data_IF_087236762159
#
_entry.id   IF_087236762159
#
_cell.length_a   1.000
_cell.length_b   1.000
_cell.length_c   1.000
_cell.angle_alpha   90.00
_cell.angle_beta   90.00
_cell.angle_gamma   90.00
#
_symmetry.space_group_name_H-M   'P 1'
#
loop_
_entity.id
_entity.type
_entity.pdbx_description
1 polymer ?
#
# COMPACT_ATOMS: atom_id res chain seq x y z
N UNK A 1 -16.64 -0.11 73.47
CA UNK A 1 -15.70 0.61 74.72
C UNK A 1 -14.41 0.30 73.96
N UNK A 2 -14.06 1.89 73.54
CA UNK A 2 -12.46 2.46 73.17
C UNK A 2 -11.80 2.08 72.63
N UNK A 3 -11.73 3.13 70.77
CA UNK A 3 -10.21 3.37 70.71
C UNK A 3 -10.22 3.79 69.33
N UNK A 4 -9.79 4.54 68.55
CA UNK A 4 -8.76 5.84 68.51
C UNK A 4 -8.90 6.45 67.26
N UNK A 5 -9.56 7.62 68.03
CA UNK A 5 -9.08 9.34 66.86
C UNK A 5 -7.55 9.44 66.92
N UNK A 6 -7.01 9.13 65.38
CA UNK A 6 -5.69 9.51 64.91
C UNK A 6 -6.08 10.83 64.15
N UNK A 7 -4.96 11.66 64.66
CA UNK A 7 -4.68 12.67 64.58
C UNK A 7 -3.83 13.30 63.40
N UNK A 8 -3.99 14.53 62.78
CA UNK A 8 -3.45 15.09 61.72
C UNK A 8 -2.39 15.90 61.88
N UNK A 9 -1.36 15.18 61.52
CA UNK A 9 -0.48 15.92 61.76
C UNK A 9 0.82 16.48 59.93
N UNK A 10 0.61 17.00 59.08
CA UNK A 10 1.49 18.36 59.33
C UNK A 10 2.34 17.92 58.46
N UNK A 11 2.36 17.97 57.22
CA UNK A 11 3.80 17.72 56.18
C UNK A 11 4.10 18.44 55.39
N UNK A 12 5.40 19.01 55.71
CA UNK A 12 6.08 20.15 55.12
C UNK A 12 6.62 19.81 53.94
N UNK A 13 5.95 21.67 53.14
CA UNK A 13 6.46 21.59 51.66
C UNK A 13 8.06 22.28 51.54
N UNK A 14 9.04 20.78 50.92
CA UNK A 14 10.07 20.93 50.54
C UNK A 14 10.23 21.71 49.42
N UNK A 15 10.46 23.06 48.99
CA UNK A 15 11.33 23.71 48.03
C UNK A 15 12.35 23.03 47.54
N UNK A 16 12.43 22.49 46.20
CA UNK A 16 13.99 22.19 45.54
C UNK A 16 13.50 23.38 44.19
N UNK A 17 14.43 23.75 44.08
CA UNK A 17 15.06 24.83 42.90
C UNK A 17 15.33 23.73 41.88
N UNK A 18 15.20 23.56 40.52
CA UNK A 18 16.13 23.06 39.63
C UNK A 18 16.77 24.26 38.64
N UNK A 19 17.69 23.98 38.41
CA UNK A 19 18.81 25.13 37.82
C UNK A 19 18.88 24.31 36.37
N UNK A 20 18.68 26.37 35.80
CA UNK A 20 18.89 26.26 34.42
C UNK A 20 19.43 25.66 33.54
N UNK A 21 19.14 24.60 32.44
CA UNK A 21 19.98 24.18 31.69
C UNK A 21 20.53 25.05 30.14
N UNK A 22 21.91 25.76 29.78
CA UNK A 22 21.99 26.19 29.49
C UNK A 22 22.05 26.00 27.73
N UNK A 23 21.65 26.18 26.40
CA UNK A 23 22.00 26.26 25.04
C UNK A 23 22.90 25.97 24.87
N UNK A 24 23.19 24.92 24.42
CA UNK A 24 24.76 24.74 23.56
C UNK A 24 23.95 24.92 22.15
N UNK A 25 24.25 25.60 21.46
CA UNK A 25 24.63 26.07 20.03
C UNK A 25 25.68 25.26 18.95
N UNK A 26 24.91 24.14 17.83
CA UNK A 26 25.45 23.62 17.23
C UNK A 26 25.36 24.38 15.64
N UNK A 27 26.16 24.50 15.42
CA UNK A 27 26.70 24.89 14.00
C UNK A 27 26.63 23.95 12.62
N UNK A 28 26.17 24.30 11.73
CA UNK A 28 26.30 23.26 10.89
C UNK A 28 26.93 23.29 9.78
N UNK A 29 27.42 22.22 9.32
CA UNK A 29 28.76 22.30 8.28
C UNK A 29 28.53 22.37 6.55
N UNK A 30 29.04 23.48 6.15
CA UNK A 30 28.38 23.88 4.45
C UNK A 30 29.45 23.08 3.61
N UNK A 31 29.17 22.54 2.77
CA UNK A 31 28.84 22.18 1.34
C UNK A 31 30.18 21.22 0.71
N UNK A 32 30.31 20.54 0.25
CA UNK A 32 30.24 20.89 -1.79
C UNK A 32 30.28 18.98 -2.07
N UNK A 33 29.25 19.15 -3.11
CA UNK A 33 29.25 18.38 -3.98
C UNK A 33 29.70 18.90 -5.66
N UNK A 34 30.38 17.81 -6.25
CA UNK A 34 30.70 18.03 -7.96
C UNK A 34 29.92 16.97 -8.66
N UNK A 35 28.95 17.81 -9.17
CA UNK A 35 28.74 17.55 -10.59
C UNK A 35 28.71 15.96 -11.62
N UNK A 36 27.62 15.95 -12.19
CA UNK A 36 27.04 14.47 -13.14
C UNK A 36 27.88 14.84 -14.23
N UNK A 37 27.90 13.49 -15.05
CA UNK A 37 27.85 13.32 -16.53
C UNK A 37 29.00 12.65 -16.73
N UNK A 38 28.71 11.18 -17.54
CA UNK A 38 28.00 10.92 -18.90
C UNK A 38 28.04 9.30 -18.79
N UNK A 39 27.08 8.52 -19.11
CA UNK A 39 27.26 7.24 -20.00
C UNK A 39 26.00 7.12 -20.84
N UNK A 40 26.70 6.59 -22.64
CA UNK A 40 25.53 6.77 -23.55
C UNK A 40 25.04 4.98 -23.80
N UNK A 41 24.10 5.04 -24.06
CA UNK A 41 23.19 3.81 -24.83
C UNK A 41 24.06 3.55 -25.84
N UNK A 42 24.38 2.04 -26.32
CA UNK A 42 24.16 1.51 -27.44
C UNK A 42 23.22 1.03 -28.03
N UNK A 43 22.88 1.70 -28.80
CA UNK A 43 21.76 0.99 -29.97
C UNK A 43 21.89 -0.26 -30.53
N UNK A 44 21.18 -1.77 -30.85
CA UNK A 44 21.48 -1.87 -32.26
C UNK A 44 20.35 -2.52 -32.69
N UNK A 45 20.06 -2.41 -33.91
CA UNK A 45 19.39 -2.62 -35.05
C UNK A 45 18.87 -3.74 -35.31
N UNK A 46 17.50 -4.63 -35.05
CA UNK A 46 17.76 -5.39 -35.64
C UNK A 46 16.82 -5.55 -37.31
N UNK A 47 17.63 -6.58 -38.10
CA UNK A 47 17.93 -6.35 -39.90
C UNK A 47 16.55 -7.04 -39.81
N UNK A 48 16.18 -6.70 -41.34
CA UNK A 48 14.70 -7.44 -41.60
C UNK A 48 15.71 -7.68 -43.26
N UNK A 49 15.85 -8.72 -43.58
CA UNK A 49 15.69 -9.76 -44.98
C UNK A 49 15.51 -11.29 -45.22
N UNK A 50 13.55 -10.99 -45.62
CA UNK A 50 13.80 -11.56 -47.27
C UNK A 50 14.05 -13.00 -47.35
N UNK A 51 13.55 -13.55 -47.73
CA UNK A 51 13.99 -14.69 -48.79
C UNK A 51 12.84 -16.07 -49.01
N UNK A 52 12.21 -15.71 -50.58
CA UNK A 52 11.73 -16.28 -51.20
C UNK A 52 10.52 -18.05 -51.28
N UNK A 53 9.56 -18.47 -52.16
CA UNK A 53 9.63 -19.21 -52.38
C UNK A 53 7.77 -19.41 -52.90
N UNK A 54 7.50 -19.04 -54.34
CA UNK A 54 6.40 -19.58 -54.72
C UNK A 54 6.37 -21.31 -55.53
N UNK A 55 5.16 -22.03 -55.86
CA UNK A 55 3.91 -21.39 -56.37
C UNK A 55 3.15 -22.69 -56.16
N UNK A 56 2.05 -22.66 -56.72
CA UNK A 56 0.66 -23.50 -56.93
C UNK A 56 1.26 -24.71 -56.72
N UNK A 57 -0.14 -25.33 -56.34
CA UNK A 57 -0.77 -26.36 -56.79
C UNK A 57 -2.59 -26.54 -56.71
N UNK A 58 -3.79 -26.21 -57.02
CA UNK A 58 -5.12 -26.86 -56.88
C UNK A 58 -5.32 -28.04 -57.50
N UNK A 59 -6.38 -28.55 -57.05
CA UNK A 59 -7.01 -29.56 -56.93
C UNK A 59 -8.12 -30.49 -55.41
N UNK A 60 -9.16 -29.92 -55.54
CA UNK A 60 -9.98 -31.16 -54.86
C UNK A 60 -10.35 -32.56 -55.82
N UNK A 61 -10.45 -33.75 -55.60
CA UNK A 61 -12.15 -33.50 -54.85
C UNK A 61 -12.38 -34.87 -53.83
N UNK A 62 -13.37 -35.14 -52.61
CA UNK A 62 -14.06 -35.61 -52.35
C UNK A 62 -14.01 -37.28 -52.41
N UNK A 63 -13.19 -37.42 -50.79
CA UNK A 63 -14.09 -38.80 -50.17
C UNK A 63 -14.58 -38.26 -48.28
N UNK A 64 -15.89 -38.67 -48.29
CA UNK A 64 -16.43 -38.49 -47.35
C UNK A 64 -16.11 -40.04 -46.49
N UNK A 65 -15.63 -39.86 -45.17
CA UNK A 65 -15.11 -40.46 -43.96
C UNK A 65 -16.06 -39.73 -42.90
N UNK A 66 -16.77 -40.58 -41.87
CA UNK A 66 -17.15 -40.34 -40.71
C UNK A 66 -16.03 -40.88 -39.84
N UNK A 67 -16.05 -40.05 -38.89
CA UNK A 67 -14.71 -40.43 -37.90
C UNK A 67 -15.19 -39.59 -37.02
N UNK A 68 -15.79 -39.86 -35.66
CA UNK A 68 -16.27 -39.03 -34.21
C UNK A 68 -14.60 -38.37 -33.68
N UNK A 69 -14.94 -36.72 -33.80
CA UNK A 69 -13.38 -35.94 -33.26
C UNK A 69 -14.21 -35.86 -31.99
N UNK A 70 -13.75 -37.01 -31.05
CA UNK A 70 -13.56 -35.99 -29.50
C UNK A 70 -12.32 -35.33 -29.60
N UNK A 71 -12.19 -34.10 -29.96
CA UNK A 71 -11.20 -33.29 -29.33
C UNK A 71 -10.97 -32.95 -28.02
N UNK A 72 -9.90 -33.34 -27.42
CA UNK A 72 -9.83 -32.26 -25.67
C UNK A 72 -9.99 -30.74 -26.04
N UNK A 73 -10.89 -29.79 -25.53
CA UNK A 73 -10.81 -28.75 -25.81
C UNK A 73 -9.17 -28.52 -25.57
N UNK A 74 -8.91 -27.76 -26.33
CA UNK A 74 -7.79 -26.64 -26.59
C UNK A 74 -7.84 -25.91 -25.32
N UNK A 75 -6.83 -26.27 -24.41
CA UNK A 75 -6.82 -24.83 -23.34
C UNK A 75 -6.38 -23.65 -23.47
N UNK A 76 -7.26 -22.55 -24.00
CA UNK A 76 -6.64 -21.24 -24.24
C UNK A 76 -6.33 -20.64 -23.05
N UNK A 77 -4.92 -20.30 -23.06
CA UNK A 77 -4.82 -19.75 -21.89
C UNK A 77 -4.95 -18.48 -21.79
N UNK A 78 -6.14 -18.28 -21.62
CA UNK A 78 -6.28 -16.83 -20.90
C UNK A 78 -6.29 -17.05 -19.43
N UNK A 79 -5.09 -16.22 -18.81
CA UNK A 79 -4.67 -15.73 -17.51
C UNK A 79 -5.44 -15.96 -16.20
N UNK A 80 -6.10 -16.80 -16.10
CA UNK A 80 -7.10 -17.48 -14.62
C UNK A 80 -6.01 -17.81 -13.38
N UNK A 81 -5.46 -16.63 -12.84
CA UNK A 81 -5.07 -17.02 -11.58
C UNK A 81 -6.07 -17.27 -10.79
N UNK A 82 -5.96 -18.53 -10.05
CA UNK A 82 -6.63 -19.12 -8.81
C UNK A 82 -6.97 -17.71 -7.51
N UNK A 83 -7.58 -17.71 -6.83
CA UNK A 83 -8.24 -16.75 -5.76
C UNK A 83 -6.92 -17.06 -4.68
N UNK A 84 -6.29 -18.36 -4.62
CA UNK A 84 -4.99 -19.06 -3.28
C UNK A 84 -3.89 -17.92 -4.53
N UNK A 85 -3.64 -17.53 -5.56
CA UNK A 85 -2.59 -17.11 -6.30
C UNK A 85 -2.03 -15.77 -5.84
N UNK A 86 -3.57 -15.10 -6.06
CA UNK A 86 -3.65 -13.44 -5.81
C UNK A 86 -3.32 -13.20 -4.20
N UNK A 87 -3.77 -14.45 -3.26
CA UNK A 87 -3.96 -14.20 -1.89
C UNK A 87 -2.49 -14.47 -1.72
N UNK A 88 -1.49 -15.49 -2.01
CA UNK A 88 -0.25 -15.27 -1.74
C UNK A 88 0.69 -14.58 -2.60
N UNK A 89 0.16 -14.16 -3.53
CA UNK A 89 0.38 -12.42 -4.41
C UNK A 89 0.56 -11.40 -3.75
N UNK A 90 -1.00 -10.96 -3.17
CA UNK A 90 -1.16 -10.20 -1.72
C UNK A 90 -0.59 -9.95 -0.43
N UNK A 91 -0.02 -11.29 -0.12
CA UNK A 91 1.08 -11.19 1.05
C UNK A 91 2.77 -11.47 0.58
N UNK A 92 2.89 -10.61 -0.61
CA UNK A 92 4.23 -10.45 -0.24
C UNK A 92 4.03 -9.11 -0.57
N UNK A 93 2.91 -7.71 -0.74
CA UNK A 93 2.95 -6.86 -0.42
C UNK A 93 3.32 -6.99 1.18
N UNK A 94 3.64 -5.57 1.12
CA UNK A 94 4.19 -4.73 2.95
C UNK A 94 2.84 -4.18 3.38
N UNK A 95 1.76 -4.71 3.63
CA UNK A 95 0.51 -3.16 4.15
C UNK A 95 0.61 -3.47 5.65
N UNK A 96 0.47 -2.28 6.10
CA UNK A 96 0.41 -2.08 6.55
C UNK A 96 -0.27 -1.34 7.70
N UNK A 97 -0.78 -0.73 9.42
CA UNK A 97 -1.23 0.00 9.65
C UNK A 97 -0.14 1.10 9.83
N UNK A 98 -0.58 2.28 9.69
CA UNK A 98 -0.08 3.86 9.82
C UNK A 98 -0.95 5.00 10.50
N UNK A 99 -0.36 5.70 11.32
CA UNK A 99 -1.08 7.14 11.73
C UNK A 99 -0.21 7.89 10.88
N UNK A 100 -0.94 9.20 10.74
CA UNK A 100 -0.68 10.41 10.06
C UNK A 100 -0.36 11.18 11.18
N UNK A 101 1.62 11.53 11.41
CA UNK A 101 1.84 12.51 12.23
C UNK A 101 1.21 14.13 12.12
N UNK A 102 1.72 14.28 10.81
CA UNK A 102 1.15 15.64 10.15
C UNK A 102 0.63 15.29 8.95
N UNK A 103 -0.31 16.44 8.26
CA UNK A 103 -0.58 16.49 7.15
C UNK A 103 -0.50 17.94 6.56
N UNK A 104 -0.41 17.98 5.75
CA UNK A 104 -0.09 19.61 5.20
C UNK A 104 -0.47 19.60 3.05
N UNK A 105 -1.23 20.55 2.53
CA UNK A 105 -1.24 21.17 1.43
C UNK A 105 0.07 20.71 0.76
N UNK A 106 0.72 20.23 -0.37
CA UNK A 106 1.39 20.47 -1.07
C UNK A 106 1.88 21.57 -1.95
N UNK A 107 2.90 22.37 -2.11
CA UNK A 107 3.15 23.51 -2.36
C UNK A 107 2.87 24.20 -3.90
N UNK A 108 3.70 23.03 -4.31
CA UNK A 108 3.93 23.05 -6.10
C UNK A 108 2.49 22.13 -6.18
N UNK A 109 1.08 21.98 -5.97
CA UNK A 109 0.41 21.32 -6.23
C UNK A 109 -0.87 20.59 -5.73
N UNK A 110 -1.94 21.51 -6.38
CA UNK A 110 -3.10 21.92 -5.61
C UNK A 110 -4.28 20.44 -5.38
N UNK A 111 -3.97 19.45 -6.16
CA UNK A 111 -4.74 18.09 -5.97
C UNK A 111 -3.66 16.97 -4.89
N UNK A 112 -2.64 17.67 -4.07
CA UNK A 112 -1.89 16.89 -3.42
C UNK A 112 -1.74 17.43 -1.84
N UNK A 113 -1.94 16.20 -0.65
CA UNK A 113 -1.56 16.32 0.15
C UNK A 113 0.00 15.98 0.05
N UNK A 114 0.62 15.92 1.56
CA UNK A 114 1.85 15.51 2.28
C UNK A 114 1.83 15.02 3.61
N UNK A 115 1.93 14.01 3.55
CA UNK A 115 1.39 13.18 5.12
C UNK A 115 3.42 12.73 5.77
N UNK A 116 3.09 13.14 6.64
CA UNK A 116 4.15 12.72 7.34
C UNK A 116 3.46 11.29 8.49
N UNK A 117 4.13 10.25 8.37
CA UNK A 117 3.08 8.79 8.27
C UNK A 117 4.12 7.63 9.52
N UNK A 118 3.73 7.72 10.24
CA UNK A 118 4.67 6.70 11.47
C UNK A 118 3.73 5.57 10.57
N UNK A 119 4.68 4.58 10.28
CA UNK A 119 4.38 2.90 10.12
C UNK A 119 5.27 2.05 11.21
N UNK A 120 5.44 2.20 12.23
CA UNK A 120 5.98 1.32 13.06
C UNK A 120 7.96 1.62 12.55
N UNK A 121 8.62 2.24 12.01
CA UNK A 121 9.52 2.43 11.68
C UNK A 121 10.30 3.31 12.62
N UNK A 122 11.80 3.66 12.43
CA UNK A 122 12.66 4.49 13.15
C UNK A 122 12.51 5.86 12.51
N UNK A 123 11.85 5.99 12.01
CA UNK A 123 11.50 7.23 10.65
C UNK A 123 10.34 7.67 10.49
N UNK A 124 9.45 8.08 10.63
CA UNK A 124 8.38 8.71 9.89
C UNK A 124 8.18 8.59 8.38
N UNK A 125 7.56 8.17 7.07
CA UNK A 125 7.69 8.15 5.86
C UNK A 125 6.99 9.48 5.61
N UNK A 126 7.43 10.19 4.51
CA UNK A 126 6.31 10.76 3.72
C UNK A 126 5.60 10.27 2.79
N UNK A 127 4.38 10.54 3.02
CA UNK A 127 3.58 9.80 1.65
C UNK A 127 2.99 11.28 1.17
N UNK A 128 2.62 10.94 -0.33
CA UNK A 128 1.77 12.39 -1.15
C UNK A 128 0.41 11.62 -1.92
N UNK A 129 -0.81 12.15 -1.28
CA UNK A 129 -1.90 11.31 -1.69
C UNK A 129 -2.94 12.67 -2.09
N UNK A 130 -3.33 12.03 -3.32
CA UNK A 130 -4.64 12.78 -4.19
C UNK A 130 -5.64 13.09 -2.96
N UNK A 131 -5.42 13.32 -2.06
CA UNK A 131 -7.03 13.36 -1.60
C UNK A 131 -7.61 14.49 -1.09
N UNK A 132 -7.28 16.06 -1.83
CA UNK A 132 -7.72 17.42 -1.85
C UNK A 132 -9.09 17.47 -1.87
N UNK A 133 -9.47 16.94 -3.41
CA UNK A 133 -10.77 16.81 -3.87
C UNK A 133 -11.75 16.10 -2.81
N UNK A 134 -11.52 15.07 -1.86
CA UNK A 134 -12.41 14.10 -1.49
C UNK A 134 -12.40 14.59 -0.29
N UNK A 135 -11.35 14.66 0.73
CA UNK A 135 -11.16 15.00 2.05
C UNK A 135 -10.56 16.61 2.20
N UNK A 136 -11.53 17.31 3.37
CA UNK A 136 -10.73 17.78 4.10
C UNK A 136 -9.65 17.98 4.96
N UNK A 137 -8.70 18.54 4.88
CA UNK A 137 -6.88 18.14 5.60
C UNK A 137 -7.31 17.69 7.53
N UNK A 138 -8.30 18.62 7.90
CA UNK A 138 -8.56 18.15 9.43
C UNK A 138 -8.66 16.59 9.63
N UNK A 139 -9.25 16.03 8.71
CA UNK A 139 -10.12 14.52 9.03
C UNK A 139 -8.20 13.71 9.01
N UNK A 140 -7.48 14.09 7.92
CA UNK A 140 -6.03 13.92 7.42
C UNK A 140 -5.68 13.90 8.73
N UNK A 141 -5.30 14.57 9.73
CA UNK A 141 -4.79 14.80 11.01
C UNK A 141 -4.88 13.90 11.90
N UNK A 142 -3.40 13.46 12.55
CA UNK A 142 -3.87 12.11 13.24
C UNK A 142 -5.03 10.86 13.30
N UNK A 143 -5.33 10.54 11.78
CA UNK A 143 -5.69 9.64 11.56
C UNK A 143 -4.93 8.41 11.55
N UNK A 144 -5.48 7.02 11.99
CA UNK A 144 -5.17 5.85 11.43
C UNK A 144 -5.41 5.47 10.03
N UNK A 145 -4.31 4.74 9.58
CA UNK A 145 -4.67 4.66 8.18
C UNK A 145 -4.14 3.23 7.77
N UNK A 146 -4.43 2.45 6.66
CA UNK A 146 -3.72 1.77 5.89
C UNK A 146 -2.93 2.11 4.74
N UNK A 147 -1.44 1.48 5.09
CA UNK A 147 -0.23 1.95 4.11
C UNK A 147 0.23 0.83 3.43
N UNK A 148 0.06 0.87 2.00
CA UNK A 148 1.36 0.02 0.77
C UNK A 148 2.76 0.54 1.54
N UNK A 149 3.23 0.31 1.76
CA UNK A 149 5.01 0.44 2.33
C UNK A 149 6.23 0.00 1.56
N UNK A 150 5.44 -1.59 0.68
CA UNK A 150 7.22 -1.73 -0.46
C UNK A 150 6.98 -1.03 -1.62
N UNK A 151 5.91 -0.39 -2.30
CA UNK A 151 5.93 0.36 -3.38
C UNK A 151 7.76 0.96 -3.10
N UNK A 152 8.14 1.31 -4.72
CA UNK A 152 9.32 1.87 -5.09
C UNK A 152 8.70 3.39 -5.30
N UNK A 153 9.67 4.06 -4.42
CA UNK A 153 9.28 5.64 -3.93
C UNK A 153 9.04 6.14 -5.64
N UNK A 154 8.24 7.48 -5.41
CA UNK A 154 7.81 8.06 -6.65
C UNK A 154 8.35 9.37 -6.44
N UNK A 155 8.52 10.07 -7.16
CA UNK A 155 8.85 11.81 -6.99
C UNK A 155 7.27 12.29 -7.66
N UNK A 156 6.63 13.33 -6.26
CA UNK A 156 5.61 13.45 -7.09
C UNK A 156 5.79 15.22 -7.11
N UNK A 157 6.44 15.81 -8.27
CA UNK A 157 6.36 17.44 -7.71
C UNK A 157 7.20 18.08 -7.01
N UNK A 158 8.50 17.05 -6.99
CA UNK A 158 9.44 17.52 -6.09
C UNK A 158 9.56 17.01 -4.69
N UNK A 159 8.43 15.98 -4.21
CA UNK A 159 8.38 15.35 -2.93
C UNK A 159 8.35 13.89 -2.91
N UNK A 160 9.44 13.21 -2.51
CA UNK A 160 9.20 11.48 -2.83
C UNK A 160 8.46 11.19 -1.75
N UNK A 161 7.46 10.66 -2.30
CA UNK A 161 6.83 9.73 -1.43
C UNK A 161 7.26 8.22 -1.55
N UNK A 162 7.04 8.06 -0.07
CA UNK A 162 7.97 6.47 0.25
C UNK A 162 6.52 5.85 0.64
N UNK A 163 5.45 5.55 -0.12
CA UNK A 163 4.20 4.90 0.12
C UNK A 163 3.29 4.93 -0.35
N UNK A 164 1.77 4.58 -0.53
CA UNK A 164 0.46 5.12 -0.65
C UNK A 164 -0.52 4.68 0.37
N UNK A 165 -1.14 5.44 0.69
CA UNK A 165 -2.06 5.29 1.42
C UNK A 165 -3.63 4.29 0.85
N UNK A 166 -3.81 3.81 1.57
CA UNK A 166 -5.29 2.88 0.49
C UNK A 166 -6.18 3.36 1.26
N UNK A 167 -7.14 3.61 -0.05
CA UNK A 167 -8.53 4.23 0.08
C UNK A 167 -9.66 3.07 -0.65
N UNK A 168 -11.14 3.33 -0.14
CA UNK A 168 -11.92 2.87 -1.06
C UNK A 168 -12.46 3.83 -2.01
N UNK A 169 -12.68 3.79 -2.93
CA UNK A 169 -13.20 4.51 -4.34
C UNK A 169 -14.45 3.90 -4.67
N UNK A 170 -15.61 4.75 -5.06
CA UNK A 170 -17.04 4.34 -5.73
C UNK A 170 -16.30 3.73 -7.07
N UNK A 171 -17.54 3.57 -8.20
CA UNK A 171 -17.14 3.37 -9.51
C UNK A 171 -16.58 4.34 -10.24
N UNK A 172 -17.37 4.98 -10.08
CA UNK A 172 -17.05 6.59 -10.36
C UNK A 172 -16.22 7.66 -10.42
N UNK A 173 -15.62 7.35 -9.48
CA UNK A 173 -14.18 7.87 -8.44
C UNK A 173 -14.39 9.20 -8.47
N UNK A 174 -15.97 9.52 -7.90
CA UNK A 174 -16.40 10.88 -7.63
C UNK A 174 -16.71 10.98 -5.71
N UNK A 175 -16.57 9.68 -4.79
CA UNK A 175 -16.14 9.01 -3.59
C UNK A 175 -15.22 8.58 -3.29
N UNK A 176 -14.52 9.08 -2.37
CA UNK A 176 -12.67 8.10 -2.09
C UNK A 176 -13.05 8.45 -0.11
N UNK A 177 -12.48 7.30 0.27
CA UNK A 177 -12.76 7.22 1.72
C UNK A 177 -12.11 6.48 2.04
N UNK A 178 -10.28 6.93 2.89
CA UNK A 178 -9.78 5.79 3.87
C UNK A 178 -9.99 4.52 4.44
N UNK A 179 -9.47 3.44 4.10
CA UNK A 179 -9.58 2.94 4.95
C UNK A 179 -8.97 2.71 6.39
N UNK A 180 -9.75 2.58 7.29
CA UNK A 180 -9.38 3.04 8.31
C UNK A 180 -9.16 1.36 9.47
N UNK A 181 -8.45 1.16 10.11
CA UNK A 181 -7.83 -0.22 11.09
C UNK A 181 -8.98 -0.09 12.08
N UNK A 182 -9.38 -0.88 12.59
CA UNK A 182 -10.38 -1.05 14.10
C UNK A 182 -9.28 0.18 15.14
N UNK A 183 -10.10 0.16 16.51
CA UNK A 183 -9.21 0.73 17.22
C UNK A 183 -8.36 -0.23 18.35
N UNK A 184 -7.36 0.49 18.74
CA UNK A 184 -6.55 -0.64 19.48
C UNK A 184 -5.24 -0.80 18.65
N UNK A 185 -5.23 -0.89 16.90
CA UNK A 185 -4.43 -1.09 16.34
C UNK A 185 -3.03 -0.09 16.64
N UNK A 186 -1.97 -1.04 16.84
CA UNK A 186 -0.62 -0.17 16.59
C UNK A 186 -0.10 0.09 15.08
N UNK A 187 1.10 1.46 14.87
CA UNK A 187 1.52 1.60 13.55
C UNK A 187 2.52 0.77 13.68
N UNK A 188 2.61 0.12 12.24
CA UNK A 188 3.44 -0.58 12.06
C UNK A 188 3.00 -2.22 12.03
N UNK A 189 2.40 -2.51 12.12
CA UNK A 189 1.53 -3.71 12.42
C UNK A 189 1.11 -4.09 11.00
N UNK A 190 1.46 -5.39 10.60
CA UNK A 190 1.23 -5.77 9.33
C UNK A 190 0.08 -6.53 9.42
N UNK A 191 -0.76 -6.03 8.21
CA UNK A 191 -2.10 -6.60 7.50
C UNK A 191 -1.70 -8.43 7.08
N UNK A 192 -2.62 -8.72 7.20
CA UNK A 192 -2.79 -10.20 6.46
C UNK A 192 -4.32 -10.25 6.01
N UNK A 193 -4.53 -11.56 5.36
CA UNK A 193 -6.31 -11.81 4.54
C UNK A 193 -6.12 -13.33 4.79
N UNK A 194 -7.44 -13.32 6.01
CA UNK A 194 -8.12 -14.33 5.87
C UNK A 194 -7.92 -14.46 7.85
N UNK A 195 -7.91 -15.88 8.07
CA UNK A 195 -7.72 -16.67 9.27
C UNK A 195 -6.29 -16.20 10.11
N UNK A 196 -6.27 -15.83 11.30
CA UNK A 196 -4.88 -16.08 12.18
C UNK A 196 -3.78 -17.34 11.74
N UNK A 197 -3.97 -18.34 11.03
CA UNK A 197 -3.11 -18.93 10.67
C UNK A 197 -2.31 -18.68 9.18
N UNK A 198 -3.18 -17.96 8.53
CA UNK A 198 -2.49 -17.38 7.62
C UNK A 198 -1.28 -16.11 7.75
N UNK A 199 -1.64 -15.36 9.17
CA UNK A 199 -0.95 -14.34 9.50
C UNK A 199 0.28 -15.01 10.11
N UNK A 200 0.37 -16.35 10.56
CA UNK A 200 1.23 -17.15 10.96
C UNK A 200 2.52 -17.51 10.14
N UNK A 201 1.64 -18.20 8.42
CA UNK A 201 2.69 -18.56 7.45
C UNK A 201 2.87 -17.43 6.59
N UNK A 202 2.58 -16.08 6.83
CA UNK A 202 2.59 -15.00 5.85
C UNK A 202 4.36 -14.86 5.65
N UNK A 203 4.56 -15.15 4.37
CA UNK A 203 5.83 -15.06 3.82
C UNK A 203 6.11 -13.22 4.16
N UNK A 204 7.91 -13.63 4.15
CA UNK A 204 8.34 -11.78 4.32
C UNK A 204 8.07 -11.28 3.52
N UNK A 205 7.62 -9.42 3.54
CA UNK A 205 7.66 -8.89 2.23
C UNK A 205 8.38 -8.61 0.87
N UNK A 206 8.18 -8.93 0.31
CA UNK A 206 9.25 -8.37 -1.25
C UNK A 206 9.13 -7.07 -1.43
N UNK A 207 10.71 -6.96 -1.90
CA UNK A 207 11.62 -5.87 -1.98
C UNK A 207 10.88 -5.29 -3.12
N UNK A 208 10.91 -3.87 -2.78
CA UNK A 208 10.53 -2.63 -4.09
C UNK A 208 10.84 -3.24 -5.79
N UNK A 209 11.61 -3.66 -6.00
CA UNK A 209 12.00 -4.20 -7.26
C UNK A 209 11.41 -5.18 -7.47
N UNK A 210 11.14 -6.32 -6.75
CA UNK A 210 10.44 -7.35 -6.86
C UNK A 210 9.06 -7.32 -7.32
N UNK A 211 8.04 -6.06 -6.15
CA UNK A 211 7.08 -5.96 -6.05
C UNK A 211 6.85 -5.02 -7.99
N UNK A 212 7.63 -4.00 -8.03
CA UNK A 212 7.76 -3.29 -9.89
C UNK A 212 8.30 -4.28 -10.35
N UNK A 213 8.83 -5.32 -10.51
CA UNK A 213 8.79 -6.17 -12.02
C UNK A 213 8.38 -7.31 -12.11
N UNK A 214 7.61 -7.95 -11.10
CA UNK A 214 6.51 -8.59 -10.77
C UNK A 214 5.08 -8.47 -11.17
N UNK A 215 4.98 -7.00 -11.21
CA UNK A 215 3.57 -5.98 -10.94
C UNK A 215 2.35 -7.06 -10.39
N UNK A 216 3.69 -6.86 -8.89
CA UNK A 216 2.43 -7.59 -8.10
C UNK A 216 1.45 -6.70 -7.34
N UNK A 217 1.24 -5.59 -7.16
CA UNK A 217 0.18 -4.46 -6.93
C UNK A 217 -0.84 -4.61 -7.93
N UNK A 218 0.00 -4.85 -8.97
CA UNK A 218 -0.84 -4.34 -10.24
C UNK A 218 -2.13 -5.76 -10.03
N UNK A 219 -1.62 -6.91 -10.23
CA UNK A 219 -1.96 -8.14 -10.36
C UNK A 219 -2.73 -8.24 -8.71
N UNK A 220 -2.76 -8.11 -8.22
CA UNK A 220 -3.90 -7.69 -6.46
C UNK A 220 -4.90 -6.75 -5.94
N UNK A 221 -4.80 -5.75 -7.14
CA UNK A 221 -5.30 -4.34 -6.75
C UNK A 221 -6.90 -4.76 -7.18
N UNK A 222 -7.24 -5.66 -8.25
CA UNK A 222 -8.22 -5.70 -9.17
C UNK A 222 -9.57 -6.30 -8.18
N UNK A 223 -8.40 -6.97 -7.37
CA UNK A 223 -9.65 -8.21 -6.29
C UNK A 223 -9.80 -7.57 -4.85
N UNK A 224 -9.02 -6.54 -4.32
CA UNK A 224 -9.33 -5.39 -3.41
C UNK A 224 -10.63 -4.80 -3.37
N UNK A 225 -11.29 -5.36 -2.64
CA UNK A 225 -12.96 -4.43 -2.37
C UNK A 225 -13.36 -4.47 -1.00
N UNK A 226 -14.14 -3.46 -1.18
CA UNK A 226 -15.33 -3.32 0.33
C UNK A 226 -16.33 -4.50 0.06
N UNK A 227 -17.04 -4.95 1.29
CA UNK A 227 -18.28 -5.70 1.12
C UNK A 227 -19.65 -4.69 1.63
N UNK A 228 -20.34 -5.17 1.37
CA UNK A 228 -21.56 -4.81 1.73
C UNK A 228 -21.69 -4.16 3.05
N UNK A 229 -20.95 -4.41 4.30
CA UNK A 229 -20.47 -4.02 5.57
C UNK A 229 -19.80 -2.90 5.62
N UNK A 230 -19.30 -2.60 4.34
CA UNK A 230 -17.77 -1.54 4.35
C UNK A 230 -16.67 -1.87 4.61
N UNK A 231 -16.62 -3.62 5.00
CA UNK A 231 -15.39 -4.18 5.32
C UNK A 231 -14.24 -4.47 4.18
N UNK A 232 -12.75 -4.51 4.60
CA UNK A 232 -12.23 -4.33 3.19
C UNK A 232 -11.66 -5.86 3.12
N UNK A 233 -11.53 -6.42 1.96
CA UNK A 233 -11.56 -7.75 1.33
C UNK A 233 -10.71 -7.75 0.61
N UNK A 234 -9.96 -9.13 0.45
CA UNK A 234 -9.29 -9.86 -1.02
C UNK A 234 -10.05 -10.67 -1.38
N UNK A 235 -10.49 -11.06 -2.57
CA UNK A 235 -11.46 -11.93 -3.04
C UNK A 235 -12.23 -11.76 -1.77
N UNK A 236 -12.57 -13.02 -1.06
CA UNK A 236 -13.27 -14.08 0.24
C UNK A 236 -12.94 -13.43 0.95
N UNK A 237 -11.15 -12.99 1.01
CA UNK A 237 -10.55 -13.14 2.29
C UNK A 237 -10.20 -11.75 2.50
N UNK A 238 -10.84 -11.71 3.92
CA UNK A 238 -11.01 -10.28 4.91
C UNK A 238 -9.72 -10.12 5.19
N UNK A 239 -9.46 -8.52 5.00
CA UNK A 239 -8.42 -7.69 5.87
C UNK A 239 -8.62 -7.48 6.95
N UNK A 240 -7.28 -8.17 7.67
CA UNK A 240 -7.40 -8.20 9.26
C UNK A 240 -6.59 -7.29 9.83
N UNK A 241 -6.58 -7.10 10.96
CA UNK A 241 -5.19 -6.39 12.66
C UNK A 241 -5.71 -7.71 13.33
N UNK A 242 -4.67 -7.14 14.31
CA UNK A 242 -4.97 -7.62 16.17
C UNK A 242 -5.98 -7.37 16.41
N UNK A 243 -6.61 -6.19 16.15
CA UNK A 243 -7.86 -5.85 16.75
C UNK A 243 -8.97 -5.89 16.07
N UNK A 244 -9.25 -6.35 14.62
CA UNK A 244 -10.26 -7.05 14.18
C UNK A 244 -9.96 -6.65 12.42
N UNK A 245 -11.04 -6.49 11.84
CA UNK A 245 -11.04 -6.44 10.68
C UNK A 245 -11.21 -4.46 9.95
N UNK A 246 -10.32 -4.20 9.09
CA UNK A 246 -10.15 -2.64 8.70
C UNK A 246 -11.69 -2.68 7.83
N UNK A 247 -11.96 -1.27 7.70
CA UNK A 247 -13.14 -1.25 7.04
C UNK A 247 -13.08 0.42 6.45
N UNK A 248 -14.06 0.47 5.89
CA UNK A 248 -14.22 1.90 5.23
C UNK A 248 -15.10 2.79 5.73
N UNK A 249 -15.38 3.83 5.47
CA UNK A 249 -16.85 4.83 6.33
C UNK A 249 -18.26 4.72 5.81
N UNK A 250 -18.74 4.34 4.99
CA UNK A 250 -19.54 4.52 4.07
C UNK A 250 -19.65 3.62 2.86
N UNK A 251 -18.43 3.58 1.77
CA UNK A 251 -18.42 3.28 1.09
C UNK A 251 -18.56 1.11 0.60
N UNK A 252 -19.54 0.82 -0.10
CA UNK A 252 -20.38 -0.45 -0.34
C UNK A 252 -19.74 -0.84 -1.48
N UNK A 253 -19.30 -2.17 -1.42
CA UNK A 253 -18.69 -3.10 -2.71
C UNK A 253 -18.16 -2.28 -3.60
N UNK A 254 -17.28 -1.19 -3.14
CA UNK A 254 -16.21 -0.14 -3.46
C UNK A 254 -14.84 -1.07 -3.94
N UNK A 255 -14.02 -0.47 -5.20
CA UNK A 255 -13.10 -0.64 -5.55
C UNK A 255 -11.79 0.01 -3.77
N UNK A 256 -10.72 -0.97 -3.88
CA UNK A 256 -9.69 -0.27 -3.17
C UNK A 256 -8.35 -0.14 -3.85
N UNK A 257 -7.48 1.21 -3.97
CA UNK A 257 -6.42 1.87 -4.28
C UNK A 257 -6.01 2.28 -3.54
#
# INVERSE_FOLDING_TARGET
MVVATVGLRGLSLCTLSLPILRSAKIKPPIHSFPTSRSLKPLFSPYNSTILRGFPSFCASPDVNVEATATAPPATEAENSQSADDIKNAANLLDIRVGRIIKAWRHEEADSLYVEEVDVGEPESRIICSGLVKYMPLDLLQHAKVIVLANLKPRNMRGVKSCGMLMAASDASHETVELLMPPDGTIPGERIWFGTEDDKDSQPEPATPNQVQKKKIWESVQPHLKTDASCTAMLGDYLMQTSAGVVVCKSLKNANIS
#
